data_IF_732195762193
#
_entry.id   IF_732195762193
#
_cell.length_a   1.000
_cell.length_b   1.000
_cell.length_c   1.000
_cell.angle_alpha   90.00
_cell.angle_beta   90.00
_cell.angle_gamma   90.00
#
_symmetry.space_group_name_H-M   'P 1'
#
loop_
_entity.id
_entity.type
_entity.pdbx_description
1 polymer ?
#
# COMPACT_ATOMS: atom_id res chain seq x y z
N UNK A 1 -5.12 -9.45 0.91
CA UNK A 1 -5.41 -10.45 2.04
C UNK A 1 -6.63 -10.84 1.27
N UNK A 2 -6.97 -12.37 2.28
CA UNK A 2 -8.45 -12.72 2.05
C UNK A 2 -9.15 -13.06 2.83
N UNK A 3 -10.51 -13.58 2.46
CA UNK A 3 -12.02 -13.70 3.69
C UNK A 3 -11.68 -14.19 4.56
N UNK A 4 -11.00 -15.69 4.28
CA UNK A 4 -10.43 -16.33 5.44
C UNK A 4 -9.37 -15.75 6.41
N UNK A 5 -8.50 -15.13 6.29
CA UNK A 5 -7.95 -14.31 7.31
C UNK A 5 -8.88 -13.28 8.00
N UNK A 6 -9.49 -12.71 7.26
CA UNK A 6 -10.65 -11.89 8.15
C UNK A 6 -11.50 -12.59 9.09
N UNK A 7 -11.73 -13.86 8.46
CA UNK A 7 -12.49 -14.56 9.56
C UNK A 7 -11.93 -15.32 10.81
N UNK A 8 -10.43 -15.71 10.23
CA UNK A 8 -9.70 -16.17 11.45
C UNK A 8 -9.90 -14.93 12.34
N UNK A 9 -9.51 -13.80 12.44
CA UNK A 9 -9.10 -12.76 13.34
C UNK A 9 -10.42 -12.49 14.26
N UNK A 10 -11.36 -12.53 13.51
CA UNK A 10 -12.99 -12.06 14.31
C UNK A 10 -13.23 -13.70 15.23
N UNK A 11 -12.64 -15.21 14.61
CA UNK A 11 -12.76 -15.92 15.32
C UNK A 11 -11.75 -16.06 16.34
N UNK A 12 -10.85 -15.35 16.46
CA UNK A 12 -9.88 -14.94 17.27
C UNK A 12 -9.96 -14.26 18.49
N UNK A 13 -10.99 -13.40 18.47
CA UNK A 13 -11.91 -12.47 18.78
C UNK A 13 -10.71 -10.67 18.50
N UNK A 14 -9.84 -10.72 17.81
CA UNK A 14 -9.39 -9.57 17.28
C UNK A 14 -9.93 -8.99 16.22
N UNK A 15 -10.52 -7.70 17.15
CA UNK A 15 -11.86 -6.32 16.55
C UNK A 15 -10.88 -5.58 16.23
N UNK A 16 -11.35 -4.77 14.72
CA UNK A 16 -10.75 -3.77 14.21
C UNK A 16 -11.65 -3.01 14.88
N UNK A 17 -11.41 -1.22 15.24
CA UNK A 17 -11.72 -0.08 15.24
C UNK A 17 -12.23 0.79 13.69
N UNK A 18 -10.88 0.63 12.61
CA UNK A 18 -11.28 1.36 11.46
C UNK A 18 -10.31 0.48 10.47
N UNK A 19 -10.89 0.68 9.65
CA UNK A 19 -10.51 -0.28 8.52
C UNK A 19 -9.98 0.77 7.46
N UNK A 20 -9.03 1.27 7.14
CA UNK A 20 -8.22 2.16 6.02
C UNK A 20 -8.25 1.63 4.48
N UNK A 21 -9.00 2.08 3.80
CA UNK A 21 -8.70 1.81 2.29
C UNK A 21 -8.07 2.81 1.28
N UNK A 22 -6.66 2.13 1.13
CA UNK A 22 -5.86 3.24 0.33
C UNK A 22 -6.28 3.17 -1.15
N UNK A 23 -7.26 4.11 -2.07
CA UNK A 23 -7.50 4.10 -3.19
C UNK A 23 -6.30 4.59 -4.12
N UNK A 24 -6.02 3.84 -5.08
CA UNK A 24 -4.98 4.34 -5.81
C UNK A 24 -4.93 3.76 -7.40
N UNK A 25 -4.94 4.68 -8.78
CA UNK A 25 -4.90 4.05 -9.69
C UNK A 25 -3.87 3.05 -10.49
N UNK A 26 -4.68 1.37 -10.68
CA UNK A 26 -3.43 0.64 -11.27
C UNK A 26 -2.51 1.07 -11.81
N UNK A 27 -2.88 2.25 -12.85
CA UNK A 27 -1.60 2.39 -13.80
C UNK A 27 -0.45 2.96 -12.85
N UNK A 28 -0.91 3.88 -12.11
CA UNK A 28 0.46 4.61 -10.79
C UNK A 28 0.39 3.62 -10.38
N UNK A 29 -0.45 2.37 -9.78
CA UNK A 29 0.43 2.35 -8.99
C UNK A 29 1.69 1.07 -9.43
N UNK A 30 1.22 0.69 -11.05
CA UNK A 30 2.37 0.05 -11.84
C UNK A 30 3.61 0.77 -12.26
N UNK A 31 3.72 1.98 -12.33
CA UNK A 31 4.53 2.72 -12.56
C UNK A 31 5.24 2.60 -10.94
N UNK A 32 4.63 3.37 -10.04
CA UNK A 32 5.24 3.05 -8.18
C UNK A 32 6.24 2.04 -8.30
N UNK A 33 5.74 1.23 -9.10
CA UNK A 33 6.60 -0.92 -8.60
C UNK A 33 7.63 -0.49 -9.42
N UNK A 34 7.17 -0.23 -11.07
CA UNK A 34 8.58 -0.79 -11.41
C UNK A 34 9.50 0.31 -11.62
N UNK A 35 9.55 1.61 -10.89
CA UNK A 35 10.18 3.09 -10.83
C UNK A 35 10.97 2.27 -9.54
N UNK A 36 10.77 0.85 -8.75
CA UNK A 36 11.24 0.91 -7.07
C UNK A 36 12.57 0.45 -7.25
N UNK A 37 13.98 0.87 -6.80
CA UNK A 37 15.21 0.55 -6.42
C UNK A 37 15.27 0.45 -5.33
N UNK A 38 16.26 -0.64 -4.65
CA UNK A 38 16.90 -0.80 -3.33
C UNK A 38 18.20 -0.19 -3.23
N UNK A 39 18.42 0.50 -2.44
CA UNK A 39 20.59 0.03 -2.16
C UNK A 39 20.38 -1.05 -1.15
N UNK A 40 21.28 -1.86 -1.67
CA UNK A 40 21.85 -3.60 -1.27
C UNK A 40 22.98 -3.58 0.08
N UNK A 41 23.26 -2.05 0.09
CA UNK A 41 24.05 -2.07 1.36
C UNK A 41 23.29 -1.49 2.87
N UNK A 42 22.24 -0.33 2.67
CA UNK A 42 21.55 0.23 3.37
C UNK A 42 20.31 0.30 3.36
N UNK A 43 19.45 -0.84 2.83
CA UNK A 43 18.36 -1.04 2.84
C UNK A 43 17.24 -0.44 1.77
N UNK A 44 17.67 1.05 1.73
CA UNK A 44 16.87 2.03 1.80
C UNK A 44 16.49 2.16 -0.16
N UNK A 45 14.96 2.20 0.12
CA UNK A 45 13.96 2.30 -0.94
C UNK A 45 14.47 3.68 -1.72
N UNK A 46 14.61 3.60 -2.82
CA UNK A 46 14.21 4.77 -3.97
C UNK A 46 13.46 4.63 -5.12
N UNK A 47 12.99 5.65 -5.58
CA UNK A 47 12.16 5.70 -7.11
C UNK A 47 12.85 6.38 -7.89
N UNK A 48 13.34 6.13 -9.27
CA UNK A 48 14.14 6.96 -10.18
C UNK A 48 13.50 8.17 -10.60
N UNK A 49 11.84 8.22 -10.51
CA UNK A 49 11.24 9.80 -10.99
C UNK A 49 10.71 10.19 -9.45
N UNK A 50 10.21 9.71 -8.71
CA UNK A 50 9.73 10.52 -6.94
C UNK A 50 10.46 10.85 -6.30
N UNK A 51 11.56 10.03 -5.82
CA UNK A 51 12.77 9.81 -5.17
C UNK A 51 13.78 9.66 -5.59
N UNK A 52 14.59 10.23 -6.31
CA UNK A 52 16.15 9.44 -6.54
C UNK A 52 17.04 9.73 -6.13
N UNK A 53 18.08 8.91 -5.82
CA UNK A 53 19.33 9.22 -4.83
C UNK A 53 20.04 10.26 -5.21
N UNK A 54 20.99 11.03 -4.24
CA UNK A 54 21.16 12.48 -4.28
C UNK A 54 22.86 12.32 -4.74
N UNK A 55 23.07 10.80 -4.88
CA UNK A 55 24.83 10.05 -4.23
C UNK A 55 24.67 8.95 -5.72
N UNK A 56 26.09 9.60 -6.72
CA UNK A 56 26.01 8.80 -7.72
C UNK A 56 26.40 7.19 -7.43
N UNK A 57 27.15 7.40 -6.08
CA UNK A 57 27.88 5.62 -5.96
C UNK A 57 26.42 5.23 -5.48
N UNK A 58 25.71 5.64 -5.12
CA UNK A 58 24.30 5.17 -4.60
C UNK A 58 23.49 4.52 -5.40
N UNK A 59 23.46 5.73 -6.71
CA UNK A 59 22.51 5.48 -7.48
C UNK A 59 23.15 4.10 -8.97
N UNK A 60 24.72 4.07 -8.69
CA UNK A 60 25.36 2.82 -9.18
C UNK A 60 24.90 1.93 -8.95
N UNK A 61 24.52 1.28 -7.57
CA UNK A 61 24.77 0.15 -7.15
C UNK A 61 23.23 -0.23 -6.56
N UNK A 62 22.19 0.91 -7.20
CA UNK A 62 20.70 0.53 -7.06
C UNK A 62 20.28 -1.29 -7.53
N UNK A 63 19.68 -1.88 -7.29
CA UNK A 63 19.02 -2.81 -7.09
C UNK A 63 17.50 -2.70 -7.77
N UNK A 64 16.95 -3.32 -8.21
CA UNK A 64 15.62 -3.70 -8.86
C UNK A 64 15.31 -4.98 -8.30
N UNK A 65 14.31 -4.98 -7.47
CA UNK A 65 13.92 -6.39 -7.03
C UNK A 65 13.15 -7.35 -8.25
N UNK A 66 13.59 -8.78 -7.90
CA UNK A 66 13.27 -9.57 -9.30
C UNK A 66 11.24 -9.62 -9.64
N UNK A 67 10.78 -8.95 -8.53
CA UNK A 67 9.30 -9.29 -8.56
C UNK A 67 8.36 -7.67 -9.03
N UNK A 68 9.76 -6.97 -9.91
CA UNK A 68 8.94 -5.56 -9.57
C UNK A 68 8.91 -5.30 -11.32
N UNK A 69 8.38 -6.68 -12.33
CA UNK A 69 8.37 -6.18 -13.54
C UNK A 69 6.91 -6.04 -13.71
N UNK A 70 6.66 -5.25 -14.66
CA UNK A 70 4.91 -4.66 -15.19
C UNK A 70 3.93 -5.93 -15.59
N UNK A 71 4.38 -7.39 -15.65
CA UNK A 71 3.24 -8.19 -15.58
C UNK A 71 3.71 -8.79 -14.49
N UNK A 72 4.32 -9.37 -13.76
CA UNK A 72 3.90 -9.46 -12.14
C UNK A 72 3.05 -8.86 -11.40
N UNK A 73 3.90 -7.40 -11.59
CA UNK A 73 2.73 -6.11 -10.66
C UNK A 73 1.32 -6.17 -11.01
N UNK A 74 0.72 -6.23 -12.64
CA UNK A 74 -0.84 -6.67 -12.96
C UNK A 74 -0.95 -8.04 -12.35
N UNK A 75 -0.40 -9.09 -12.13
CA UNK A 75 -0.77 -10.39 -11.86
C UNK A 75 -1.55 -10.21 -10.38
N UNK A 76 -0.10 -9.33 -9.58
CA UNK A 76 -0.40 -8.92 -7.87
C UNK A 76 -2.01 -8.11 -7.90
N UNK A 77 -2.17 -7.32 -8.82
CA UNK A 77 -3.27 -6.05 -8.52
C UNK A 77 -4.83 -6.83 -9.18
N UNK A 78 -4.38 -7.88 -9.88
CA UNK A 78 -5.60 -8.75 -9.90
C UNK A 78 -6.17 -9.45 -9.16
N UNK A 79 -4.75 -10.62 -8.49
CA UNK A 79 -5.26 -11.22 -7.59
C UNK A 79 -6.00 -10.41 -6.28
N UNK A 80 -4.96 -8.93 -6.11
CA UNK A 80 -5.39 -8.11 -4.71
C UNK A 80 -7.13 -7.92 -5.43
N UNK A 81 -7.52 -6.99 -6.27
CA UNK A 81 -8.91 -6.70 -6.93
C UNK A 81 -9.91 -7.84 -6.64
N UNK A 82 -9.63 -9.53 -6.88
CA UNK A 82 -10.38 -10.50 -6.78
C UNK A 82 -10.58 -10.67 -5.24
N UNK A 83 -9.74 -10.20 -4.30
CA UNK A 83 -10.05 -10.66 -2.69
C UNK A 83 -10.78 -9.30 -1.67
N UNK A 84 -10.30 -8.31 -2.52
CA UNK A 84 -10.16 -6.92 -1.78
C UNK A 84 -11.42 -6.87 -1.47
N UNK A 85 -12.64 -7.18 -2.50
CA UNK A 85 -14.04 -7.36 -2.18
C UNK A 85 -14.62 -7.54 -1.63
N UNK A 86 -13.97 -9.04 -1.56
CA UNK A 86 -14.35 -10.03 -0.05
C UNK A 86 -14.04 -9.99 0.95
N UNK A 87 -13.13 -9.30 1.23
CA UNK A 87 -12.45 -7.93 2.52
C UNK A 87 -13.04 -7.12 2.82
N UNK A 88 -13.56 -6.61 2.06
CA UNK A 88 -14.00 -4.58 2.26
C UNK A 88 -15.78 -5.14 3.09
N UNK A 89 -16.25 -6.37 1.97
CA UNK A 89 -17.89 -6.50 2.87
C UNK A 89 -17.51 -7.15 4.37
N UNK A 90 -16.36 -7.76 5.27
CA UNK A 90 -16.08 -7.65 6.94
C UNK A 90 -16.32 -6.53 7.28
N UNK A 91 -15.75 -5.56 6.64
CA UNK A 91 -15.62 -4.34 7.31
C UNK A 91 -16.30 -3.18 7.09
N UNK A 92 -17.47 -3.30 6.22
CA UNK A 92 -18.06 -1.79 5.44
C UNK A 92 -18.17 -0.98 6.84
N UNK A 93 -18.61 -0.96 7.71
CA UNK A 93 -19.02 -0.44 9.19
C UNK A 93 -18.18 0.25 9.51
N UNK A 94 -16.66 -0.08 9.71
CA UNK A 94 -15.54 0.66 9.87
C UNK A 94 -14.75 1.39 9.27
N UNK A 95 -15.19 1.20 7.85
CA UNK A 95 -13.89 1.44 6.69
C UNK A 95 -14.12 2.79 6.07
N UNK A 96 -13.16 3.17 6.06
CA UNK A 96 -12.49 4.48 5.75
C UNK A 96 -11.80 4.51 4.36
N UNK A 97 -12.34 5.16 3.38
CA UNK A 97 -11.51 5.16 1.78
C UNK A 97 -10.67 6.89 1.59
N UNK A 98 -9.33 6.60 1.60
CA UNK A 98 -8.51 7.08 1.71
C UNK A 98 -7.71 7.53 -0.08
N UNK A 99 -7.67 8.45 -0.43
CA UNK A 99 -6.93 9.17 -1.82
C UNK A 99 -5.24 9.03 -1.46
N UNK A 100 -4.81 8.09 -1.89
CA UNK A 100 -3.66 7.37 -1.83
C UNK A 100 -2.84 7.86 -2.53
N UNK A 101 -3.17 8.52 -3.76
CA UNK A 101 -2.51 9.41 -4.86
C UNK A 101 -2.27 11.19 -4.39
N UNK A 102 -1.58 11.48 -3.37
CA UNK A 102 -1.25 12.73 -2.38
C UNK A 102 -0.18 12.31 -1.95
N UNK A 103 0.28 13.64 -1.88
CA UNK A 103 1.80 13.48 -0.73
C UNK A 103 1.53 13.00 0.33
N UNK A 104 2.86 12.37 0.57
CA UNK A 104 2.64 11.72 1.95
C UNK A 104 1.98 12.28 3.06
N UNK A 105 2.53 13.49 3.24
CA UNK A 105 1.97 14.91 4.90
C UNK A 105 0.37 14.71 4.61
N UNK A 106 0.09 14.97 3.40
CA UNK A 106 -1.42 14.91 3.11
C UNK A 106 -2.53 13.45 3.30
N UNK A 107 -1.80 12.70 2.96
CA UNK A 107 -2.58 11.45 3.16
C UNK A 107 -2.35 10.76 4.68
N UNK A 108 -1.58 10.83 5.33
CA UNK A 108 -1.44 11.17 6.69
C UNK A 108 -2.21 11.78 7.71
N UNK A 109 -2.25 12.75 7.24
CA UNK A 109 -3.32 13.80 7.76
C UNK A 109 -4.51 13.54 7.74
N UNK A 110 -5.30 13.07 6.31
CA UNK A 110 -6.26 12.44 6.50
C UNK A 110 -6.49 11.32 7.13
N UNK A 111 -5.41 10.81 7.19
CA UNK A 111 -5.57 9.00 7.96
C UNK A 111 -5.64 9.10 9.26
N UNK A 112 -4.93 10.29 9.95
CA UNK A 112 -5.16 10.92 11.23
C UNK A 112 -6.28 11.41 11.64
N UNK A 113 -7.02 12.13 11.03
CA UNK A 113 -8.05 12.38 11.33
C UNK A 113 -9.67 11.35 10.93
N UNK A 114 -9.02 10.36 10.30
CA UNK A 114 -10.15 9.00 10.32
C UNK A 114 -10.08 8.47 11.55
N UNK A 115 -8.84 8.26 12.09
CA UNK A 115 -8.54 7.31 13.03
C UNK A 115 -9.21 8.37 14.49
N UNK A 116 -8.77 9.63 14.44
CA UNK A 116 -9.57 10.33 15.50
C UNK A 116 -10.75 10.02 15.65
N UNK A 117 -11.39 10.32 14.70
CA UNK A 117 -12.62 10.21 14.61
C UNK A 117 -13.52 9.24 14.30
N UNK A 118 -13.12 8.17 14.55
CA UNK A 118 -13.51 6.57 15.24
C UNK A 118 -13.32 6.19 16.27
N UNK A 119 -11.92 7.06 16.88
CA UNK A 119 -11.93 6.43 18.27
C UNK A 119 -13.00 7.12 19.36
N UNK A 120 -13.23 8.26 18.53
CA UNK A 120 -14.14 10.13 19.56
C UNK A 120 -15.50 9.16 19.29
N UNK A 121 -16.16 8.40 18.56
CA UNK A 121 -17.65 7.52 18.56
C UNK A 121 -17.95 6.48 19.33
#
# INVERSE_FOLDING_TARGET
RTPGQADALAEAGVTADCFLFLDVPDEILVERVVGRRTDPVTGKIYHMTFSPPDDEEVAARLEQRSDDTEEKVKVRLEQFHANVDAVKGSYTDIMVTVNGNQKPDEVASVIGGAIEAKLAA
#
